data_IF_129925046018
#
_entry.id   IF_129925046018
#
_cell.length_a   1.000
_cell.length_b   1.000
_cell.length_c   1.000
_cell.angle_alpha   90.00
_cell.angle_beta   90.00
_cell.angle_gamma   90.00
#
_symmetry.space_group_name_H-M   'P 1'
#
loop_
_entity.id
_entity.type
_entity.pdbx_description
1 polymer ?
2 non-polymer ?
3 non-polymer ?
4 water ?
#
# COMPACT_ATOMS: atom_id res chain seq x y z
N UNK A 1 -13.32 -4.04 -20.86
CA UNK A 1 -12.60 -2.86 -21.39
C UNK A 1 -12.10 -1.93 -20.29
N UNK A 2 -12.88 -1.89 -19.11
CA UNK A 2 -12.41 -1.06 -17.97
C UNK A 2 -11.15 -1.75 -17.44
N UNK A 3 -11.12 -2.94 -17.62
CA UNK A 3 -9.94 -3.70 -17.21
C UNK A 3 -8.75 -3.25 -18.07
N UNK A 4 -8.95 -3.14 -19.38
CA UNK A 4 -7.85 -2.78 -20.32
C UNK A 4 -7.43 -1.34 -20.07
N UNK A 5 -8.36 -0.43 -19.90
CA UNK A 5 -8.06 0.99 -19.60
C UNK A 5 -7.31 1.11 -18.27
N UNK A 6 -7.82 0.43 -17.25
CA UNK A 6 -7.21 0.49 -15.91
C UNK A 6 -5.77 0.01 -16.01
N UNK A 7 -5.52 -1.07 -16.74
CA UNK A 7 -4.15 -1.64 -16.88
C UNK A 7 -3.24 -0.58 -17.49
N UNK A 8 -3.69 0.08 -18.55
CA UNK A 8 -2.87 1.10 -19.27
C UNK A 8 -2.61 2.29 -18.35
N UNK A 9 -3.63 2.77 -17.66
CA UNK A 9 -3.51 3.95 -16.76
C UNK A 9 -2.55 3.63 -15.61
N UNK A 10 -2.66 2.44 -15.05
CA UNK A 10 -1.82 2.03 -13.91
C UNK A 10 -0.37 1.88 -14.36
N UNK A 11 -0.17 1.31 -15.52
CA UNK A 11 1.19 1.11 -16.08
C UNK A 11 1.81 2.48 -16.31
N UNK A 12 1.06 3.42 -16.86
CA UNK A 12 1.55 4.78 -17.13
C UNK A 12 1.91 5.45 -15.81
N UNK A 13 1.06 5.32 -14.81
CA UNK A 13 1.28 5.98 -13.51
C UNK A 13 2.58 5.45 -12.90
N UNK A 14 2.75 4.14 -12.85
CA UNK A 14 3.91 3.51 -12.18
C UNK A 14 5.19 3.86 -12.94
N UNK A 15 5.10 3.93 -14.25
CA UNK A 15 6.26 4.25 -15.13
C UNK A 15 6.68 5.70 -14.84
N UNK A 16 5.75 6.61 -14.64
CA UNK A 16 6.05 8.03 -14.36
C UNK A 16 6.52 8.20 -12.92
N UNK A 17 5.88 7.49 -11.98
CA UNK A 17 6.14 7.67 -10.54
C UNK A 17 7.55 7.20 -10.18
N UNK A 18 8.05 6.19 -10.88
CA UNK A 18 9.39 5.61 -10.59
C UNK A 18 10.47 6.68 -10.76
N UNK A 19 10.24 7.70 -11.56
CA UNK A 19 11.23 8.76 -11.81
C UNK A 19 11.08 9.89 -10.80
N UNK A 20 10.01 9.87 -9.99
CA UNK A 20 9.70 10.99 -9.09
C UNK A 20 10.63 10.96 -7.87
N UNK A 21 10.92 12.13 -7.30
CA UNK A 21 11.92 12.16 -6.24
C UNK A 21 11.45 11.45 -4.97
N UNK A 22 12.27 10.57 -4.40
CA UNK A 22 11.92 9.81 -3.19
C UNK A 22 11.32 8.45 -3.47
N UNK A 23 11.01 8.15 -4.73
CA UNK A 23 10.33 6.87 -5.04
C UNK A 23 11.35 5.76 -5.16
N UNK A 24 11.22 4.75 -4.32
CA UNK A 24 12.10 3.57 -4.30
C UNK A 24 11.33 2.42 -4.95
N UNK A 25 11.91 1.81 -5.97
CA UNK A 25 11.27 0.69 -6.70
C UNK A 25 11.87 -0.62 -6.21
N UNK A 26 11.03 -1.55 -5.80
CA UNK A 26 11.47 -2.88 -5.31
C UNK A 26 11.42 -3.87 -6.48
N UNK A 27 12.15 -4.99 -6.40
CA UNK A 27 12.13 -6.01 -7.44
C UNK A 27 10.72 -6.48 -7.80
N UNK A 28 9.82 -6.47 -6.82
CA UNK A 28 8.43 -6.93 -7.00
C UNK A 28 7.67 -6.00 -7.93
N UNK A 29 8.06 -4.74 -8.00
CA UNK A 29 7.32 -3.70 -8.74
C UNK A 29 6.67 -2.78 -7.73
N UNK A 30 6.62 -3.20 -6.47
CA UNK A 30 6.10 -2.32 -5.40
C UNK A 30 7.01 -1.11 -5.35
N UNK A 31 6.45 0.08 -5.21
CA UNK A 31 7.20 1.34 -5.07
C UNK A 31 6.85 1.94 -3.72
N UNK A 32 7.74 2.74 -3.13
CA UNK A 32 7.40 3.45 -1.88
C UNK A 32 8.16 4.75 -1.75
N UNK A 33 7.68 5.61 -0.88
CA UNK A 33 8.31 6.91 -0.56
C UNK A 33 8.26 7.00 0.97
N UNK A 34 9.37 7.38 1.59
CA UNK A 34 9.44 7.52 3.07
C UNK A 34 8.93 8.91 3.43
N UNK A 35 7.84 8.99 4.21
CA UNK A 35 7.22 10.28 4.62
C UNK A 35 7.81 10.68 5.96
N UNK A 36 7.93 9.72 6.86
CA UNK A 36 8.52 9.93 8.21
C UNK A 36 9.20 8.62 8.58
N UNK A 37 10.47 8.67 8.94
CA UNK A 37 11.22 7.45 9.31
C UNK A 37 11.04 7.19 10.80
N UNK A 38 10.75 5.96 11.18
CA UNK A 38 10.65 5.57 12.59
C UNK A 38 11.90 4.84 13.02
N UNK A 39 12.08 4.60 14.31
CA UNK A 39 13.30 3.96 14.86
C UNK A 39 12.94 2.64 15.50
N UNK A 40 11.71 2.17 15.33
CA UNK A 40 11.23 0.95 15.98
C UNK A 40 11.57 -0.34 15.27
N UNK A 41 11.08 -1.44 15.80
CA UNK A 41 11.30 -2.79 15.21
C UNK A 41 10.54 -2.92 13.90
N UNK A 42 11.01 -3.80 13.03
CA UNK A 42 10.33 -4.10 11.75
C UNK A 42 9.48 -5.34 12.01
N UNK A 43 8.21 -5.39 11.58
CA UNK A 43 7.43 -6.56 11.77
C UNK A 43 7.87 -7.74 10.90
N UNK A 44 7.65 -8.96 11.37
CA UNK A 44 7.89 -10.17 10.58
C UNK A 44 6.61 -10.61 9.93
N UNK A 45 6.65 -11.63 9.09
CA UNK A 45 5.48 -12.10 8.31
C UNK A 45 4.38 -12.62 9.24
N UNK A 46 4.72 -13.09 10.43
CA UNK A 46 3.75 -13.74 11.35
C UNK A 46 3.28 -12.77 12.43
N UNK A 47 3.71 -11.52 12.40
CA UNK A 47 3.39 -10.55 13.47
C UNK A 47 2.06 -9.85 13.18
N UNK A 48 1.55 -9.12 14.17
CA UNK A 48 0.33 -8.30 14.05
C UNK A 48 0.83 -6.86 14.13
N UNK A 49 0.22 -5.94 13.40
CA UNK A 49 0.59 -4.51 13.39
C UNK A 49 -0.63 -3.67 13.71
N UNK A 50 -0.42 -2.50 14.28
CA UNK A 50 -1.48 -1.52 14.52
C UNK A 50 -1.05 -0.35 13.64
N UNK A 51 -1.92 0.14 12.77
CA UNK A 51 -1.54 1.17 11.77
C UNK A 51 -2.61 2.22 11.56
N UNK A 52 -2.22 3.39 11.15
CA UNK A 52 -3.16 4.41 10.65
C UNK A 52 -2.92 4.40 9.14
N UNK A 53 -3.95 4.47 8.31
CA UNK A 53 -3.73 4.38 6.85
C UNK A 53 -4.85 5.03 6.07
N UNK A 54 -4.53 5.38 4.85
CA UNK A 54 -5.51 5.95 3.91
C UNK A 54 -5.19 5.26 2.59
N UNK A 55 -6.20 4.75 1.89
CA UNK A 55 -6.05 4.11 0.56
C UNK A 55 -6.71 5.00 -0.45
N UNK A 56 -6.06 5.23 -1.57
CA UNK A 56 -6.61 6.10 -2.63
C UNK A 56 -6.22 5.59 -4.00
N UNK A 57 -6.98 6.00 -5.00
CA UNK A 57 -6.72 5.61 -6.39
C UNK A 57 -5.83 6.67 -7.03
N UNK A 58 -5.38 6.44 -8.26
CA UNK A 58 -4.43 7.36 -8.94
C UNK A 58 -5.09 8.71 -9.19
N UNK A 59 -6.42 8.75 -9.30
CA UNK A 59 -7.16 10.02 -9.52
C UNK A 59 -7.24 10.80 -8.20
N UNK A 60 -6.81 10.20 -7.10
CA UNK A 60 -6.79 10.86 -5.78
C UNK A 60 -8.00 10.53 -4.92
N UNK A 61 -8.88 9.67 -5.39
CA UNK A 61 -10.11 9.31 -4.66
C UNK A 61 -9.75 8.39 -3.50
N UNK A 62 -10.01 8.83 -2.28
CA UNK A 62 -9.78 8.01 -1.06
C UNK A 62 -10.92 7.00 -0.97
N UNK A 63 -10.62 5.72 -0.83
CA UNK A 63 -11.63 4.64 -0.77
C UNK A 63 -11.63 3.99 0.61
N UNK A 64 -10.65 4.32 1.45
CA UNK A 64 -10.59 3.77 2.82
C UNK A 64 -9.65 4.62 3.68
N UNK A 65 -9.96 4.80 4.96
CA UNK A 65 -9.14 5.63 5.86
C UNK A 65 -9.48 5.40 7.32
N UNK A 66 -8.47 5.41 8.18
CA UNK A 66 -8.64 5.33 9.65
C UNK A 66 -8.76 6.75 10.17
N UNK A 67 -8.65 7.76 9.33
CA UNK A 67 -8.65 9.18 9.73
C UNK A 67 -10.01 9.61 10.28
N UNK A 68 -10.01 10.30 11.41
CA UNK A 68 -11.23 10.86 12.05
C UNK A 68 -12.12 9.71 12.50
N UNK A 69 -11.57 8.53 12.68
CA UNK A 69 -12.31 7.35 13.19
C UNK A 69 -12.09 7.23 14.70
N UNK A 70 -11.07 7.88 15.23
CA UNK A 70 -10.74 7.84 16.66
C UNK A 70 -9.97 6.60 17.02
N UNK A 71 -9.74 5.71 16.05
CA UNK A 71 -8.99 4.45 16.31
C UNK A 71 -8.09 3.92 15.15
N UNK A 72 -6.95 3.27 15.48
CA UNK A 72 -6.10 2.69 14.45
C UNK A 72 -6.62 1.30 14.10
N UNK A 73 -6.12 0.71 13.02
CA UNK A 73 -6.52 -0.63 12.58
C UNK A 73 -5.46 -1.63 12.98
N UNK A 74 -5.82 -2.90 13.09
CA UNK A 74 -4.92 -4.00 13.46
C UNK A 74 -5.02 -5.09 12.39
N UNK A 75 -3.88 -5.54 11.87
CA UNK A 75 -3.83 -6.57 10.81
C UNK A 75 -2.72 -7.59 11.07
N UNK A 76 -2.98 -8.85 10.77
CA UNK A 76 -1.92 -9.87 10.72
C UNK A 76 -1.14 -9.55 9.43
N UNK A 77 0.19 -9.44 9.47
CA UNK A 77 1.02 -8.98 8.32
C UNK A 77 0.79 -9.82 7.06
N UNK A 78 0.67 -11.12 7.20
CA UNK A 78 0.50 -12.02 6.02
C UNK A 78 -0.92 -12.16 5.43
N UNK A 79 -1.90 -11.61 6.13
CA UNK A 79 -3.33 -11.76 5.72
C UNK A 79 -3.88 -10.48 5.07
N UNK A 80 -3.03 -9.60 4.58
CA UNK A 80 -3.45 -8.40 3.80
C UNK A 80 -2.89 -8.57 2.38
N UNK A 81 -3.14 -7.60 1.51
CA UNK A 81 -2.66 -7.67 0.10
C UNK A 81 -1.13 -7.83 0.08
N UNK A 82 -0.58 -8.55 -0.93
CA UNK A 82 0.88 -8.74 -1.02
C UNK A 82 1.68 -7.44 -0.89
N UNK A 83 1.21 -6.34 -1.45
CA UNK A 83 1.88 -5.04 -1.36
C UNK A 83 2.08 -4.63 0.08
N UNK A 84 1.04 -4.80 0.89
CA UNK A 84 1.11 -4.49 2.34
C UNK A 84 2.05 -5.49 3.03
N UNK A 85 1.90 -6.77 2.79
CA UNK A 85 2.72 -7.79 3.49
C UNK A 85 4.18 -7.44 3.26
N UNK A 86 4.52 -7.11 2.02
CA UNK A 86 5.92 -6.77 1.66
C UNK A 86 6.34 -5.47 2.33
N UNK A 87 5.61 -4.38 2.15
CA UNK A 87 5.99 -3.06 2.68
C UNK A 87 6.12 -3.07 4.20
N UNK A 88 5.19 -3.70 4.89
CA UNK A 88 5.18 -3.65 6.38
C UNK A 88 6.50 -4.24 6.89
N UNK A 89 6.97 -5.32 6.28
CA UNK A 89 8.19 -6.02 6.76
C UNK A 89 9.45 -5.17 6.57
N UNK A 90 9.41 -4.11 5.78
CA UNK A 90 10.55 -3.19 5.56
C UNK A 90 10.44 -1.95 6.43
N UNK A 91 9.33 -1.76 7.14
CA UNK A 91 9.06 -0.50 7.88
C UNK A 91 9.37 -0.58 9.36
N UNK A 92 10.32 0.21 9.87
CA UNK A 92 10.52 0.31 11.31
C UNK A 92 9.25 0.88 11.96
N UNK A 93 8.85 0.35 13.11
CA UNK A 93 7.70 0.90 13.85
C UNK A 93 7.91 2.39 14.02
N UNK A 94 6.86 3.20 13.92
CA UNK A 94 6.94 4.67 13.99
C UNK A 94 7.07 5.31 12.62
N UNK A 95 7.24 4.52 11.56
CA UNK A 95 7.44 5.05 10.20
C UNK A 95 6.12 5.34 9.48
N UNK A 96 6.08 6.40 8.68
CA UNK A 96 4.95 6.65 7.76
C UNK A 96 5.53 6.52 6.35
N UNK A 97 5.02 5.60 5.56
CA UNK A 97 5.43 5.42 4.16
C UNK A 97 4.23 5.66 3.24
N UNK A 98 4.48 6.03 1.99
CA UNK A 98 3.41 6.07 0.98
C UNK A 98 3.81 4.96 0.01
N UNK A 99 3.00 3.95 -0.19
CA UNK A 99 3.31 2.80 -1.08
C UNK A 99 2.44 2.87 -2.33
N UNK A 100 2.98 2.49 -3.47
CA UNK A 100 2.30 2.49 -4.78
C UNK A 100 2.26 1.02 -5.17
N UNK A 101 1.08 0.41 -5.20
CA UNK A 101 0.92 -1.06 -5.36
C UNK A 101 0.41 -1.42 -6.74
N UNK A 102 1.21 -2.12 -7.57
CA UNK A 102 0.68 -2.63 -8.81
C UNK A 102 -0.48 -3.56 -8.50
N UNK A 103 -1.44 -3.68 -9.42
CA UNK A 103 -2.65 -4.51 -9.23
C UNK A 103 -2.29 -5.96 -8.92
N UNK A 104 -1.19 -6.47 -9.48
CA UNK A 104 -0.77 -7.86 -9.27
C UNK A 104 -0.37 -8.12 -7.83
N UNK A 105 -0.05 -7.06 -7.10
CA UNK A 105 0.32 -7.14 -5.66
C UNK A 105 -0.87 -6.66 -4.84
N UNK A 106 -2.03 -6.49 -5.44
CA UNK A 106 -3.25 -6.07 -4.71
C UNK A 106 -4.38 -7.05 -5.02
N UNK A 107 -5.39 -6.66 -5.79
CA UNK A 107 -6.57 -7.52 -6.09
C UNK A 107 -6.51 -8.06 -7.51
N UNK A 108 -5.58 -7.60 -8.34
CA UNK A 108 -5.34 -8.22 -9.64
C UNK A 108 -6.34 -7.94 -10.74
N UNK A 109 -6.43 -8.80 -11.79
CA UNK A 109 -7.39 -8.62 -12.88
C UNK A 109 -8.78 -8.38 -12.28
N UNK A 110 -9.15 -9.11 -11.23
CA UNK A 110 -10.42 -8.87 -10.50
C UNK A 110 -11.57 -8.60 -11.45
N UNK A 111 -12.02 -9.56 -12.26
CA UNK A 111 -13.07 -9.31 -13.28
C UNK A 111 -14.15 -8.37 -12.72
N UNK A 112 -14.65 -8.59 -11.49
CA UNK A 112 -15.71 -7.74 -10.88
C UNK A 112 -15.05 -6.46 -10.36
N UNK A 113 -15.32 -6.02 -9.12
CA UNK A 113 -14.82 -4.73 -8.59
C UNK A 113 -15.93 -3.97 -7.87
N UNK A 114 -15.61 -2.85 -7.21
CA UNK A 114 -16.59 -2.03 -6.51
C UNK A 114 -15.77 -0.86 -6.06
N UNK A 115 -15.21 -0.85 -4.84
CA UNK A 115 -14.26 0.19 -4.48
C UNK A 115 -13.08 -0.03 -5.44
N UNK A 116 -12.63 -1.27 -5.59
CA UNK A 116 -11.43 -1.63 -6.41
C UNK A 116 -11.87 -2.31 -7.70
N UNK A 117 -11.61 -1.66 -8.82
CA UNK A 117 -11.93 -2.21 -10.15
C UNK A 117 -10.88 -3.20 -10.63
N UNK A 118 -10.97 -3.68 -11.88
CA UNK A 118 -10.01 -4.61 -12.42
C UNK A 118 -8.68 -3.89 -12.74
N UNK A 119 -7.55 -4.55 -12.48
CA UNK A 119 -6.20 -4.00 -12.77
C UNK A 119 -6.04 -2.62 -12.13
N UNK A 120 -6.47 -2.47 -10.88
CA UNK A 120 -6.44 -1.17 -10.16
C UNK A 120 -5.14 -0.99 -9.36
N UNK A 121 -4.43 0.10 -9.63
CA UNK A 121 -3.19 0.47 -8.92
C UNK A 121 -3.63 1.22 -7.67
N UNK A 122 -3.12 0.83 -6.50
CA UNK A 122 -3.57 1.43 -5.22
C UNK A 122 -2.44 2.20 -4.55
N UNK A 123 -2.73 3.37 -4.01
CA UNK A 123 -1.75 4.22 -3.27
C UNK A 123 -2.18 4.22 -1.81
N UNK A 124 -1.27 3.89 -0.91
CA UNK A 124 -1.56 3.88 0.53
C UNK A 124 -0.58 4.69 1.36
N UNK A 125 -1.09 5.55 2.23
CA UNK A 125 -0.26 6.19 3.27
C UNK A 125 -0.40 5.21 4.43
N UNK A 126 0.69 4.71 4.99
CA UNK A 126 0.68 3.73 6.10
C UNK A 126 1.58 4.25 7.22
N UNK A 127 1.01 4.52 8.39
CA UNK A 127 1.77 4.90 9.59
C UNK A 127 1.77 3.68 10.50
N UNK A 128 2.91 2.99 10.59
CA UNK A 128 3.07 1.82 11.49
C UNK A 128 3.22 2.35 12.90
N UNK A 129 2.22 2.12 13.74
CA UNK A 129 2.23 2.62 15.14
C UNK A 129 2.97 1.61 16.01
N UNK A 130 2.65 0.33 15.91
CA UNK A 130 3.23 -0.70 16.80
C UNK A 130 3.26 -2.07 16.16
N UNK A 131 4.09 -2.95 16.69
CA UNK A 131 4.22 -4.35 16.23
C UNK A 131 4.07 -5.26 17.43
N UNK A 132 3.40 -6.38 17.29
CA UNK A 132 3.22 -7.37 18.38
C UNK A 132 3.60 -8.73 17.83
N UNK A 133 4.35 -9.52 18.59
CA UNK A 133 4.78 -10.86 18.15
C UNK A 133 3.71 -11.86 18.56
X LIG B 1 -11.86 -0.31 9.24
X LIG B 1 -12.41 -1.54 8.63
X LIG B 1 -11.19 0.44 8.13
X LIG B 1 -12.16 1.04 7.34
X LIG B 1 -10.34 1.51 8.82
X LIG B 1 -11.21 2.24 9.65
X LIG C 1 -10.39 -4.61 9.51
X LIG C 1 -10.41 -3.43 8.85
X LIG C 1 -10.12 -4.25 11.09
X LIG C 1 -10.14 -5.40 11.83
X LIG C 1 -8.77 -3.50 11.18
X LIG C 1 -8.44 -3.40 12.61
X LIG D 1 -7.11 -2.82 2.43
X LIG D 1 -9.64 -7.02 1.24
X LIG D 1 -6.17 -3.91 2.17
X LIG D 1 -4.85 -3.56 2.85
X LIG D 1 -5.07 -3.32 4.35
X LIG D 1 -6.10 -2.24 4.56
X LIG D 1 -7.42 -2.55 3.85
X LIG D 1 -9.35 -3.18 5.37
X LIG D 1 -8.05 -7.52 4.59
X LIG D 1 -10.81 -7.27 0.67
X LIG D 1 -11.69 -8.25 2.61
X LIG D 1 -9.76 -3.05 0.00
X LIG D 1 -11.12 -3.26 -0.20
X LIG D 1 -12.07 -2.60 0.55
X LIG D 1 -11.64 -1.71 1.51
X LIG D 1 -8.76 -4.65 3.42
X LIG D 1 -8.12 -7.07 3.13
X LIG D 1 -9.48 -7.38 2.52
X LIG D 1 -11.86 -7.88 1.30
X LIG D 1 -10.48 -8.00 3.24
X LIG D 1 -6.54 -5.35 2.49
X LIG D 1 -10.30 -1.47 1.74
X LIG D 1 -9.36 -2.16 0.98
X LIG D 1 -8.24 -3.69 4.49
X LIG D 1 -7.77 -5.64 2.99
X LIG D 1 -7.53 -0.53 1.69
X LIG D 1 -9.82 -4.24 6.20
X LIG D 1 -5.72 -6.23 2.28
X LIG D 1 -6.96 -2.27 0.06
X LIG D 1 -7.64 -1.87 1.25
X LIG D 1 -12.81 -0.87 2.48
X LIG D 1 -11.62 -4.38 -1.42
#
# INVERSE_FOLDING_TARGET
KKADENKVKGEAFLTENKNKPGVVVLPSGLQYKVINSGNGVKPGKSDTVTVEYTGRLIDGTVFDSTEKTGKPATFQVSQVIPGWTEALQLMPAGSTWEIYVPSGLAYGPRSVGGPIGPNETLIFKIHLISVKK
GOL C1 O1 C2 O2 C3 O3
GOL C1 O1 C2 O2 C3 O3
WRL N1 N3 C4 C5 C6 C7 C8 C10 C13 C15 C17 C20 C21 C22 C1 C11 C12 C14 C16 C18 C19 C2 C3 C9 N2 O1 O2 O3 O4 S1 CL1 CL2
#
